data_IF_427267642782
#
_entry.id   IF_427267642782
#
_cell.length_a   1.000
_cell.length_b   1.000
_cell.length_c   1.000
_cell.angle_alpha   90.00
_cell.angle_beta   90.00
_cell.angle_gamma   90.00
#
_symmetry.space_group_name_H-M   'P 1'
#
loop_
_entity.id
_entity.type
_entity.pdbx_description
1 polymer ?
#
# COMPACT_ATOMS: atom_id res chain seq x y z
N UNK A 1 -32.61 -7.58 -11.97
CA UNK A 1 -32.32 -6.20 -13.00
C UNK A 1 -30.76 -6.72 -13.02
N UNK A 2 -31.06 -7.56 -14.12
CA UNK A 2 -29.34 -8.52 -14.50
C UNK A 2 -28.69 -7.12 -15.40
N UNK A 3 -27.13 -6.96 -15.07
CA UNK A 3 -25.99 -6.67 -16.09
C UNK A 3 -25.12 -7.04 -16.18
N UNK A 4 -24.99 -8.35 -16.53
CA UNK A 4 -23.59 -8.98 -17.17
C UNK A 4 -23.15 -8.31 -17.84
N UNK A 5 -22.01 -7.89 -18.16
CA UNK A 5 -21.24 -7.38 -19.52
C UNK A 5 -19.88 -7.96 -19.66
N UNK A 6 -19.72 -9.04 -20.98
CA UNK A 6 -18.29 -9.54 -21.13
C UNK A 6 -17.63 -8.63 -21.81
N UNK A 7 -16.60 -9.02 -21.08
CA UNK A 7 -14.48 -8.80 -22.25
C UNK A 7 -14.85 -8.73 -23.79
N UNK A 8 -13.79 -7.75 -23.66
CA UNK A 8 -13.22 -7.10 -25.40
C UNK A 8 -11.62 -6.92 -24.57
N UNK A 9 -10.43 -7.44 -24.16
CA UNK A 9 -9.70 -7.70 -25.12
C UNK A 9 -8.88 -7.00 -25.80
N UNK A 10 -7.78 -6.60 -25.74
CA UNK A 10 -6.45 -6.54 -27.01
C UNK A 10 -6.00 -5.03 -27.15
N UNK A 11 -5.30 -4.42 -26.58
CA UNK A 11 -3.89 -3.84 -27.11
C UNK A 11 -3.07 -4.12 -26.74
N UNK A 12 -2.23 -4.31 -27.39
CA UNK A 12 -0.96 -5.30 -27.30
C UNK A 12 0.29 -4.34 -27.28
N UNK A 13 1.26 -4.34 -26.46
CA UNK A 13 2.23 -3.58 -26.35
C UNK A 13 2.80 -3.52 -24.98
N UNK A 14 3.88 -4.57 -24.93
CA UNK A 14 5.27 -5.13 -24.05
C UNK A 14 5.65 -3.79 -23.69
N UNK A 15 4.98 -3.58 -21.97
CA UNK A 15 6.39 -2.36 -21.52
C UNK A 15 6.47 -3.55 -20.17
N UNK A 16 7.23 -4.55 -19.94
CA UNK A 16 7.80 -4.42 -18.82
C UNK A 16 7.75 -3.88 -17.80
N UNK A 17 6.48 -3.35 -16.94
CA UNK A 17 6.85 -2.37 -16.08
C UNK A 17 7.82 -3.15 -15.26
N UNK A 18 9.26 -2.98 -15.11
CA UNK A 18 10.81 -2.67 -14.31
C UNK A 18 10.19 -3.89 -13.04
N UNK A 19 10.28 -5.12 -13.32
CA UNK A 19 9.97 -6.05 -12.20
C UNK A 19 10.92 -6.32 -11.07
N UNK A 20 11.61 -4.92 -10.29
CA UNK A 20 11.97 -4.98 -9.40
C UNK A 20 11.73 -4.02 -8.45
N UNK A 21 10.48 -3.62 -8.26
CA UNK A 21 9.70 -2.86 -6.71
C UNK A 21 8.71 -3.70 -6.43
N UNK A 22 8.66 -4.91 -6.36
CA UNK A 22 7.21 -5.40 -5.81
C UNK A 22 6.06 -5.11 -6.54
N UNK A 23 5.17 -6.79 -6.32
CA UNK A 23 3.58 -6.23 -6.71
C UNK A 23 3.00 -5.71 -6.00
N UNK A 24 1.68 -4.95 -6.51
CA UNK A 24 0.79 -4.10 -5.44
C UNK A 24 -0.36 -5.00 -4.52
N UNK A 25 -0.53 -4.67 -3.36
CA UNK A 25 -1.66 -5.55 -2.46
C UNK A 25 -2.80 -5.61 -3.12
N UNK A 26 -4.24 -6.82 -3.29
CA UNK A 26 -5.20 -6.42 -3.68
C UNK A 26 -5.70 -5.72 -3.05
N UNK A 27 -5.70 -5.46 -1.23
CA UNK A 27 -6.22 -4.81 -0.63
C UNK A 27 -5.91 -3.00 -0.94
N UNK A 28 -5.36 -2.85 -2.32
CA UNK A 28 -4.65 -1.53 -2.28
C UNK A 28 -4.79 -1.08 -3.71
N UNK A 29 -4.68 0.47 -4.12
CA UNK A 29 -5.19 0.88 -5.50
C UNK A 29 -3.49 1.21 -5.78
N UNK A 30 -2.78 1.07 -6.98
CA UNK A 30 -1.62 1.55 -7.44
C UNK A 30 -2.11 2.13 -8.50
N UNK A 31 -1.85 3.18 -8.92
CA UNK A 31 -2.41 3.82 -10.08
C UNK A 31 -0.99 3.67 -11.06
N UNK A 32 -0.96 3.11 -12.24
CA UNK A 32 0.01 2.83 -13.29
C UNK A 32 0.09 4.45 -13.85
N UNK A 33 -0.41 5.44 -14.11
CA UNK A 33 -0.51 6.59 -13.59
C UNK A 33 1.13 7.40 -12.80
N UNK A 34 0.72 7.08 -11.63
CA UNK A 34 1.49 7.62 -10.59
C UNK A 34 1.67 6.30 -9.52
N UNK A 35 2.87 5.81 -10.30
CA UNK A 35 3.30 4.46 -9.72
C UNK A 35 4.09 4.20 -7.99
N UNK A 36 4.67 5.27 -7.89
CA UNK A 36 5.30 5.36 -6.31
C UNK A 36 4.34 5.51 -5.64
N UNK A 37 2.76 5.94 -5.99
CA UNK A 37 1.73 5.98 -4.61
C UNK A 37 1.35 4.92 -4.49
N UNK A 38 0.44 4.39 -3.16
CA UNK A 38 -0.13 2.92 -2.71
C UNK A 38 -1.67 3.59 -2.19
N UNK A 39 -2.56 3.54 -2.49
CA UNK A 39 -3.49 3.91 -1.80
C UNK A 39 -4.34 2.88 -0.94
N UNK A 40 -4.56 3.03 0.38
CA UNK A 40 -4.91 2.07 1.23
C UNK A 40 -5.83 2.36 2.11
N UNK A 41 -6.47 3.48 2.16
CA UNK A 41 -7.09 4.13 2.78
C UNK A 41 -8.47 4.07 2.75
N UNK A 42 -9.43 4.02 3.49
CA UNK A 42 -10.77 4.02 3.97
C UNK A 42 -11.48 2.45 3.71
N UNK A 43 -10.55 1.40 4.03
CA UNK A 43 -10.66 0.17 3.29
C UNK A 43 -10.80 -1.21 4.70
N UNK A 44 -10.67 -0.50 5.57
CA UNK A 44 -11.30 -1.24 7.27
C UNK A 44 -10.36 -2.30 7.60
N UNK A 45 -8.82 -1.89 7.18
CA UNK A 45 -7.52 -2.78 7.01
C UNK A 45 -7.27 -2.24 8.90
N UNK A 46 -7.02 -4.09 9.31
CA UNK A 46 -6.27 -3.97 10.27
C UNK A 46 -5.74 -4.19 11.01
N UNK A 47 -4.78 -4.56 9.39
CA UNK A 47 -3.06 -4.68 10.04
C UNK A 47 -2.69 -3.72 8.59
N UNK A 48 -0.97 -3.47 8.93
CA UNK A 48 -0.35 -2.79 7.67
C UNK A 48 -0.31 -3.81 6.44
N UNK A 49 -0.59 -3.50 5.22
CA UNK A 49 -0.59 -3.76 4.40
C UNK A 49 0.98 -4.21 3.91
N UNK A 50 1.17 -5.28 2.53
CA UNK A 50 2.51 -5.52 2.28
C UNK A 50 2.83 -4.31 1.17
N UNK A 51 4.17 -3.62 1.77
CA UNK A 51 4.75 -2.21 0.68
C UNK A 51 5.49 -2.76 0.38
N UNK A 52 5.47 -2.25 -1.48
CA UNK A 52 6.41 -2.36 -2.26
C UNK A 52 7.60 -1.64 -2.10
N UNK A 53 9.03 -1.94 -2.32
CA UNK A 53 9.84 -0.95 -2.26
C UNK A 53 10.11 0.20 -3.53
N UNK A 54 9.13 0.04 -4.47
CA UNK A 54 8.93 1.98 -4.84
C UNK A 54 8.23 2.51 -4.42
N UNK A 55 7.25 2.33 -3.35
CA UNK A 55 6.50 3.26 -2.87
C UNK A 55 6.61 4.11 -1.90
N UNK A 56 6.56 5.83 -2.35
CA UNK A 56 7.20 6.95 -1.80
C UNK A 56 5.69 7.65 -1.41
N UNK A 57 4.84 7.24 -1.21
CA UNK A 57 3.38 8.01 -1.08
C UNK A 57 2.76 6.93 -0.36
N UNK A 58 2.39 6.38 0.80
CA UNK A 58 1.37 5.93 1.16
C UNK A 58 0.47 5.96 2.38
N UNK A 59 -0.68 5.80 1.84
CA UNK A 59 -2.00 6.52 2.07
C UNK A 59 -2.83 5.37 3.01
N UNK A 60 -2.96 5.37 4.44
CA UNK A 60 -3.78 4.57 4.96
C UNK A 60 -4.52 4.93 6.44
N UNK A 61 -4.84 6.14 5.83
CA UNK A 61 -5.79 7.15 6.95
C UNK A 61 -6.99 6.41 6.54
N UNK A 62 -7.96 6.45 8.05
CA UNK A 62 -9.81 5.72 8.01
C UNK A 62 -9.22 4.39 8.04
N UNK A 63 -8.66 3.85 8.75
CA UNK A 63 -9.08 2.03 8.59
C UNK A 63 -8.39 2.33 10.62
N UNK A 64 -8.66 0.21 10.52
CA UNK A 64 -8.73 0.54 11.47
C UNK A 64 -7.44 -0.53 12.07
N UNK A 65 -6.11 0.15 11.83
CA UNK A 65 -4.99 -0.73 12.11
C UNK A 65 -4.31 -0.28 13.64
N UNK A 66 -4.17 -1.63 14.27
CA UNK A 66 -3.93 -1.52 15.90
C UNK A 66 -2.74 -1.55 16.21
N UNK A 67 -1.55 -2.14 14.82
CA UNK A 67 -0.38 -2.02 15.54
C UNK A 67 0.60 -1.98 14.23
N UNK A 68 2.08 -1.26 14.41
CA UNK A 68 2.84 -0.89 13.77
C UNK A 68 4.05 -1.74 14.07
N UNK A 69 4.66 -3.32 13.92
CA UNK A 69 5.17 -3.72 14.30
C UNK A 69 6.77 -3.33 13.75
N UNK A 70 8.00 -3.64 13.90
CA UNK A 70 9.38 -3.03 13.71
C UNK A 70 9.24 -3.52 12.34
N UNK A 71 8.94 -4.80 11.96
CA UNK A 71 8.91 -5.26 10.16
C UNK A 71 8.26 -4.62 9.55
N UNK A 72 7.17 -3.51 9.97
CA UNK A 72 6.31 -3.17 9.16
C UNK A 72 6.45 -2.27 7.72
N UNK A 73 7.69 -1.85 7.89
CA UNK A 73 8.06 -0.75 7.18
C UNK A 73 9.31 -1.28 6.32
N UNK A 74 9.98 -2.18 6.71
CA UNK A 74 11.05 -2.98 5.99
C UNK A 74 11.16 -3.15 4.97
N UNK A 75 10.42 -3.00 4.06
CA UNK A 75 10.32 -2.96 2.65
C UNK A 75 9.93 -1.65 2.15
N UNK A 76 9.78 -0.93 2.72
CA UNK A 76 9.24 0.69 2.62
C UNK A 76 10.63 1.80 2.42
N UNK A 77 11.93 0.94 1.81
CA UNK A 77 13.01 2.01 1.69
C UNK A 77 12.75 3.70 0.95
N UNK A 78 12.11 3.70 -0.15
CA UNK A 78 12.03 4.53 -0.42
C UNK A 78 10.79 5.83 0.07
N UNK A 79 10.12 5.33 1.28
CA UNK A 79 9.40 5.79 1.60
C UNK A 79 9.27 7.37 1.82
N UNK A 80 8.56 8.07 1.89
CA UNK A 80 8.72 9.89 2.16
C UNK A 80 7.16 10.11 2.66
N UNK A 81 6.46 10.13 2.41
CA UNK A 81 5.10 10.25 3.12
C UNK A 81 4.61 9.09 3.97
N UNK A 82 3.80 8.68 4.85
CA UNK A 82 3.02 7.76 5.38
C UNK A 82 1.60 8.78 6.17
N UNK A 83 0.83 8.26 5.68
CA UNK A 83 -0.31 8.92 6.40
C UNK A 83 -1.51 7.82 7.22
N UNK A 84 -1.12 7.90 8.04
CA UNK A 84 -1.75 6.60 9.15
C UNK A 84 -2.71 7.30 10.15
N UNK A 85 -3.06 8.70 10.11
CA UNK A 85 -4.37 9.06 10.93
C UNK A 85 -5.40 8.85 11.16
N UNK A 86 -6.63 8.74 11.39
CA UNK A 86 -8.06 8.10 11.83
C UNK A 86 -7.73 6.11 11.55
N UNK A 87 -6.97 5.55 12.55
CA UNK A 87 -6.52 4.63 12.75
C UNK A 87 -6.91 4.40 14.47
N UNK A 88 -6.26 3.18 14.89
CA UNK A 88 -6.77 2.33 16.39
C UNK A 88 -5.44 2.18 16.84
N UNK A 89 -3.99 3.27 16.55
CA UNK A 89 -2.91 2.71 17.14
C UNK A 89 -2.98 3.43 18.25
N UNK A 90 -2.29 2.68 19.02
CA UNK A 90 -1.81 2.60 20.69
C UNK A 90 -0.44 2.65 20.97
N UNK A 91 0.18 3.51 21.42
CA UNK A 91 1.40 4.03 21.58
C UNK A 91 2.22 2.28 22.08
N UNK A 92 1.98 1.15 22.87
CA UNK A 92 2.55 0.08 23.13
C UNK A 92 2.49 -0.47 21.95
N UNK A 93 1.28 -0.66 20.99
CA UNK A 93 1.80 -1.35 20.06
C UNK A 93 2.46 -0.91 18.54
N UNK A 94 3.16 0.54 18.88
CA UNK A 94 4.40 1.06 17.66
C UNK A 94 5.52 0.46 17.95
N UNK A 95 5.96 -0.44 17.20
CA UNK A 95 7.70 -1.19 17.44
C UNK A 95 8.37 0.15 17.50
N UNK A 96 9.27 -0.21 18.35
CA UNK A 96 10.57 1.12 18.56
C UNK A 96 11.35 0.99 17.33
N UNK A 97 11.83 0.41 16.53
CA UNK A 97 12.41 0.69 15.44
C UNK A 97 12.08 0.79 14.22
N UNK A 98 10.21 0.98 14.24
CA UNK A 98 9.49 1.30 12.44
C UNK A 98 9.66 2.19 12.20
N UNK A 99 10.10 3.59 12.98
CA UNK A 99 10.54 4.63 11.90
C UNK A 99 12.12 4.67 12.11
N UNK A 100 13.34 3.97 12.42
CA UNK A 100 14.62 4.21 12.31
C UNK A 100 14.46 3.98 10.66
N UNK A 101 15.62 5.30 10.06
CA UNK A 101 15.73 5.23 8.93
C UNK A 101 16.70 3.94 8.62
N UNK A 102 16.20 2.96 7.91
CA UNK A 102 17.71 2.21 7.49
C UNK A 102 18.25 2.36 6.30
#
# INVERSE_FOLDING_TARGET
>A
WLFHRHRQEQYFGSLHADTSGGTCPDECDCPPSFPVAMYCDGRGLTAMPSIPSRIKYLYLQNNAITSLPDSALVNATNLVWLLLHHNQLTSDAIGQKVFLKT
#
